data_IF_167863101598
#
_entry.id   IF_167863101598
#
_cell.length_a   1.000
_cell.length_b   1.000
_cell.length_c   1.000
_cell.angle_alpha   90.00
_cell.angle_beta   90.00
_cell.angle_gamma   90.00
#
_symmetry.space_group_name_H-M   'P 1'
#
loop_
_entity.id
_entity.type
_entity.pdbx_description
1 polymer ?
#
# COMPACT_ATOMS: atom_id res chain seq x y z
N UNK A 1 26.85 -27.59 -11.90
CA UNK A 1 25.41 -27.21 -12.12
C UNK A 1 25.77 -26.04 -12.95
N UNK A 2 26.35 -24.91 -13.44
CA UNK A 2 26.69 -24.02 -14.65
C UNK A 2 27.15 -25.18 -15.55
N UNK A 3 27.86 -26.07 -15.83
CA UNK A 3 28.12 -26.64 -17.03
C UNK A 3 27.07 -27.59 -16.88
N UNK A 4 25.84 -28.38 -16.36
CA UNK A 4 24.81 -28.75 -16.88
C UNK A 4 23.73 -28.17 -17.56
N UNK A 5 23.54 -26.79 -17.08
CA UNK A 5 23.12 -25.79 -17.92
C UNK A 5 23.14 -25.02 -18.56
N UNK A 6 24.42 -25.17 -18.88
CA UNK A 6 25.20 -25.12 -20.05
C UNK A 6 24.95 -26.01 -21.56
N UNK A 7 24.89 -27.00 -20.77
CA UNK A 7 24.93 -28.97 -21.21
C UNK A 7 23.50 -28.69 -21.62
N UNK A 8 22.75 -28.22 -20.98
CA UNK A 8 20.70 -28.51 -21.48
C UNK A 8 20.55 -27.33 -22.17
N UNK A 9 20.93 -26.27 -22.22
CA UNK A 9 21.21 -25.42 -23.84
C UNK A 9 21.51 -25.84 -24.58
N UNK A 10 22.76 -26.24 -24.74
CA UNK A 10 23.40 -26.71 -25.99
C UNK A 10 22.56 -28.20 -26.29
N UNK A 11 22.15 -28.81 -25.78
CA UNK A 11 21.22 -30.00 -26.18
C UNK A 11 19.60 -29.73 -26.28
N UNK A 12 19.64 -28.30 -26.82
CA UNK A 12 18.21 -27.67 -27.29
C UNK A 12 17.18 -27.82 -26.40
N UNK A 13 17.42 -28.12 -25.09
CA UNK A 13 16.09 -27.97 -23.88
C UNK A 13 15.93 -26.63 -23.81
N UNK A 14 14.37 -26.02 -23.84
CA UNK A 14 14.10 -24.93 -23.42
C UNK A 14 14.07 -25.07 -22.20
N UNK A 15 14.94 -23.94 -21.38
CA UNK A 15 14.55 -23.40 -20.20
C UNK A 15 14.09 -22.25 -19.90
N UNK A 16 12.73 -22.53 -19.55
CA UNK A 16 11.45 -21.53 -19.46
C UNK A 16 11.69 -20.73 -18.55
N UNK A 17 12.66 -21.41 -17.15
CA UNK A 17 12.44 -20.69 -16.29
C UNK A 17 13.31 -19.55 -15.78
N UNK A 18 12.65 -18.59 -15.71
CA UNK A 18 13.58 -17.18 -15.47
C UNK A 18 15.12 -17.15 -14.63
N UNK A 19 15.39 -17.80 -13.59
CA UNK A 19 16.50 -17.71 -12.88
C UNK A 19 17.48 -18.53 -13.57
N UNK A 20 17.49 -20.09 -13.74
CA UNK A 20 17.99 -20.85 -14.93
C UNK A 20 18.37 -20.04 -15.73
N UNK A 21 17.50 -19.13 -16.93
CA UNK A 21 17.98 -18.21 -17.72
C UNK A 21 19.41 -17.21 -17.38
N UNK A 22 18.81 -16.58 -15.89
CA UNK A 22 19.94 -15.89 -15.54
C UNK A 22 21.34 -16.49 -15.09
N UNK A 23 20.90 -17.86 -14.46
CA UNK A 23 22.50 -18.75 -13.99
C UNK A 23 23.12 -18.55 -15.37
N UNK A 24 22.07 -19.39 -16.57
CA UNK A 24 23.06 -19.63 -18.14
C UNK A 24 23.50 -18.62 -18.56
N UNK A 25 23.61 -17.32 -17.76
CA UNK A 25 24.04 -15.64 -18.39
C UNK A 25 23.15 -15.10 -19.44
N UNK A 26 21.88 -15.96 -19.54
CA UNK A 26 21.42 -14.98 -20.37
C UNK A 26 20.85 -13.65 -20.14
N UNK A 27 21.19 -13.09 -19.81
CA UNK A 27 20.48 -11.63 -18.68
C UNK A 27 19.57 -11.30 -19.09
N UNK A 28 19.83 -10.68 -20.45
CA UNK A 28 18.70 -10.00 -21.19
C UNK A 28 17.48 -10.86 -21.55
N UNK A 29 17.26 -11.91 -21.70
CA UNK A 29 15.83 -13.12 -21.59
C UNK A 29 15.74 -12.88 -19.72
N UNK A 30 16.65 -12.61 -19.41
CA UNK A 30 15.83 -12.62 -17.85
C UNK A 30 15.32 -11.66 -17.62
N UNK A 31 16.13 -10.48 -17.79
CA UNK A 31 15.41 -9.44 -17.42
C UNK A 31 13.95 -8.67 -17.97
N UNK A 32 14.38 -9.23 -19.48
CA UNK A 32 12.60 -9.49 -20.34
C UNK A 32 11.64 -10.07 -19.68
N UNK A 33 11.77 -11.04 -19.01
CA UNK A 33 10.91 -11.81 -18.48
C UNK A 33 10.35 -11.58 -16.94
N UNK A 34 11.00 -10.72 -16.23
CA UNK A 34 11.06 -9.88 -14.93
C UNK A 34 9.52 -9.03 -14.88
N UNK A 35 8.14 -9.71 -14.36
CA UNK A 35 7.05 -8.37 -14.35
C UNK A 35 7.45 -7.64 -13.81
N UNK A 36 6.89 -6.57 -14.27
CA UNK A 36 6.84 -4.75 -14.06
C UNK A 36 5.99 -5.39 -11.99
N UNK A 37 7.01 -4.11 -11.50
CA UNK A 37 6.20 -4.10 -9.68
C UNK A 37 5.31 -2.51 -10.01
N UNK A 38 4.07 -3.10 -9.22
CA UNK A 38 3.29 -2.17 -9.18
C UNK A 38 3.67 -0.77 -8.27
N UNK A 39 3.45 0.40 -8.48
CA UNK A 39 3.53 1.02 -7.40
C UNK A 39 3.42 1.36 -6.50
N UNK A 40 3.45 1.63 -5.21
CA UNK A 40 2.44 1.21 -3.87
C UNK A 40 1.19 2.63 -4.06
N UNK A 41 1.34 3.51 -5.03
CA UNK A 41 0.16 4.62 -5.46
C UNK A 41 -0.71 3.70 -6.18
N UNK A 42 -0.25 3.26 -7.35
CA UNK A 42 -1.43 2.43 -7.98
C UNK A 42 -1.87 1.10 -7.22
N UNK A 43 -2.12 0.61 -6.30
CA UNK A 43 -1.77 -0.69 -5.84
C UNK A 43 -3.30 -1.12 -6.11
N UNK A 44 -4.17 0.18 -5.05
CA UNK A 44 -5.76 0.27 -5.01
C UNK A 44 -6.33 0.09 -6.58
N UNK A 45 -5.88 0.90 -7.65
CA UNK A 45 -6.48 0.74 -8.62
C UNK A 45 -6.04 -0.13 -9.78
N UNK A 46 -5.17 -1.34 -9.21
CA UNK A 46 -4.53 -2.46 -9.98
C UNK A 46 -5.08 -3.71 -9.35
N UNK A 47 -5.30 -3.94 -7.92
CA UNK A 47 -6.00 -5.29 -7.29
C UNK A 47 -7.26 -5.07 -6.22
N UNK A 48 -7.69 -5.92 -6.96
CA UNK A 48 -9.53 -5.53 -6.53
C UNK A 48 -9.51 -6.19 -4.55
N UNK A 49 -10.54 -5.47 -3.85
CA UNK A 49 -10.31 -6.07 -2.64
C UNK A 49 -11.08 -7.65 -2.64
N UNK A 50 -11.18 -8.30 -3.73
CA UNK A 50 -11.72 -9.66 -3.48
C UNK A 50 -10.77 -10.51 -4.42
N UNK A 51 -9.49 -10.20 -4.92
CA UNK A 51 -8.75 -10.90 -4.76
C UNK A 51 -7.33 -10.48 -3.64
N UNK A 52 -7.71 -10.38 -2.41
CA UNK A 52 -6.91 -10.11 -1.58
C UNK A 52 -6.84 -11.33 -0.22
N UNK A 53 -6.04 -12.36 -0.21
CA UNK A 53 -6.60 -13.59 0.43
C UNK A 53 -5.88 -13.50 2.19
N UNK A 54 -5.22 -11.86 2.24
CA UNK A 54 -4.69 -11.55 3.18
C UNK A 54 -5.28 -12.00 4.62
N UNK A 55 -4.51 -12.00 6.10
CA UNK A 55 -4.72 -12.67 7.08
C UNK A 55 -4.27 -11.61 8.18
N UNK A 56 -3.90 -10.88 7.81
CA UNK A 56 -2.90 -10.21 8.48
C UNK A 56 -3.12 -8.48 8.26
N UNK A 57 -2.68 -7.28 9.02
CA UNK A 57 -2.55 -6.02 7.95
C UNK A 57 -1.48 -6.00 7.36
N UNK A 58 -1.51 -5.20 6.43
CA UNK A 58 -0.40 -5.05 5.18
C UNK A 58 -0.63 -3.10 4.82
N UNK A 59 0.61 -2.46 5.33
CA UNK A 59 0.91 -1.67 4.51
C UNK A 59 1.09 -1.96 3.10
N UNK A 60 1.49 -0.44 2.37
CA UNK A 60 1.91 -0.42 1.22
C UNK A 60 2.60 -1.02 0.70
N UNK A 61 3.99 -0.95 0.95
CA UNK A 61 5.08 -1.60 0.68
C UNK A 61 4.92 -2.57 0.84
N UNK A 62 4.71 -3.46 2.36
CA UNK A 62 4.66 -4.95 2.18
C UNK A 62 3.17 -5.34 1.41
N UNK A 63 2.52 -4.80 0.92
CA UNK A 63 1.11 -5.07 -0.12
C UNK A 63 2.59 -5.15 -1.59
N UNK A 64 2.94 -4.25 -2.05
CA UNK A 64 3.73 -4.34 -3.24
C UNK A 64 4.55 -5.81 -3.36
N UNK A 65 4.98 -6.16 -2.15
CA UNK A 65 6.19 -7.06 -1.97
C UNK A 65 5.02 -8.69 -2.18
N UNK A 66 4.23 -8.77 -1.46
CA UNK A 66 2.93 -9.79 -2.11
C UNK A 66 2.80 -9.96 -2.96
N UNK A 67 2.25 -8.67 -3.94
CA UNK A 67 1.90 -8.96 -5.48
C UNK A 67 3.15 -9.02 -6.12
N UNK A 68 4.44 -8.42 -6.11
CA UNK A 68 5.32 -8.93 -6.80
C UNK A 68 5.62 -10.40 -6.71
N UNK A 69 5.69 -11.05 -5.28
CA UNK A 69 5.58 -12.53 -5.26
C UNK A 69 4.31 -13.54 -6.06
N UNK A 70 3.03 -13.04 -5.74
CA UNK A 70 1.86 -13.49 -7.01
C UNK A 70 2.16 -13.59 -8.08
N UNK A 71 3.08 -12.55 -8.66
CA UNK A 71 3.35 -12.13 -10.14
C UNK A 71 4.41 -13.05 -10.41
N UNK A 72 4.94 -13.85 -9.62
CA UNK A 72 6.54 -15.03 -9.83
C UNK A 72 7.40 -14.57 -9.81
N UNK A 73 7.61 -13.21 -9.17
CA UNK A 73 8.93 -11.69 -9.24
C UNK A 73 9.95 -13.34 -7.82
N UNK A 74 11.08 -13.07 -8.30
CA UNK A 74 11.97 -13.59 -7.37
C UNK A 74 12.96 -12.47 -6.98
N UNK A 75 12.67 -12.18 -5.89
CA UNK A 75 13.36 -10.73 -5.06
C UNK A 75 14.17 -11.28 -3.66
N UNK A 76 14.48 -10.17 -3.16
CA UNK A 76 14.99 -9.69 -1.92
C UNK A 76 14.33 -8.95 -1.30
N UNK A 77 13.87 -8.92 -0.16
CA UNK A 77 13.27 -8.02 0.85
C UNK A 77 14.51 -7.32 2.16
N UNK A 78 14.18 -6.44 1.86
CA UNK A 78 15.36 -5.94 2.95
C UNK A 78 14.43 -4.92 3.98
N UNK A 79 14.64 -4.64 4.94
CA UNK A 79 13.70 -3.43 5.88
C UNK A 79 14.91 -3.67 7.65
N UNK A 80 14.47 -2.60 8.34
CA UNK A 80 14.94 -2.42 9.59
C UNK A 80 14.12 -3.44 10.63
N UNK A 81 14.78 -3.78 11.65
CA UNK A 81 14.36 -4.56 12.66
C UNK A 81 13.27 -4.10 12.78
N UNK A 82 12.05 -5.20 13.12
CA UNK A 82 10.31 -4.59 13.48
C UNK A 82 9.47 -4.05 12.33
N UNK A 83 9.88 -4.01 11.04
CA UNK A 83 9.30 -3.65 10.18
C UNK A 83 8.37 -4.69 9.69
N UNK A 84 7.68 -5.35 10.29
CA UNK A 84 6.46 -6.37 9.77
C UNK A 84 7.05 -7.74 8.98
N UNK A 85 8.10 -7.68 8.67
CA UNK A 85 8.63 -8.41 7.63
C UNK A 85 8.12 -10.15 7.86
N UNK A 86 7.63 -10.40 9.11
CA UNK A 86 7.72 -11.89 9.16
C UNK A 86 6.04 -11.67 9.01
N UNK A 87 5.06 -10.64 9.07
CA UNK A 87 3.65 -10.31 8.73
C UNK A 87 3.37 -10.39 7.29
N UNK A 88 4.76 -9.75 6.55
CA UNK A 88 4.43 -9.67 5.24
C UNK A 88 4.99 -11.49 4.25
N UNK A 89 5.42 -12.33 5.28
CA UNK A 89 5.57 -13.31 5.02
C UNK A 89 4.44 -14.35 5.32
N UNK A 90 3.68 -14.08 5.95
CA UNK A 90 2.17 -14.95 6.60
C UNK A 90 1.53 -14.59 5.86
N UNK A 91 1.11 -13.00 5.28
CA UNK A 91 0.24 -12.68 4.51
C UNK A 91 1.04 -13.91 3.33
N UNK A 92 2.03 -13.54 2.45
CA UNK A 92 2.12 -14.23 0.85
C UNK A 92 1.95 -15.51 1.26
N UNK A 93 1.86 -15.75 2.47
CA UNK A 93 1.53 -17.58 2.58
C UNK A 93 0.42 -17.63 2.70
N UNK A 94 -0.39 -17.10 3.01
CA UNK A 94 -2.15 -16.77 2.97
C UNK A 94 -2.45 -16.71 1.54
N UNK A 95 -2.14 -15.64 1.06
CA UNK A 95 -2.22 -15.50 -0.19
C UNK A 95 -2.27 -16.59 -1.45
N UNK A 96 -0.71 -17.24 -1.41
CA UNK A 96 -0.27 -18.16 -2.24
C UNK A 96 -0.98 -19.57 -1.53
N UNK A 97 -1.34 -19.73 -0.95
CA UNK A 97 -2.39 -20.99 -0.70
C UNK A 97 -3.48 -20.67 -0.98
N UNK A 98 -4.50 -19.66 -0.67
CA UNK A 98 -5.89 -19.02 -1.31
C UNK A 98 -5.43 -19.58 -2.52
N UNK A 99 -4.42 -19.25 -3.41
CA UNK A 99 -4.42 -19.39 -4.81
C UNK A 99 -4.33 -21.12 -5.30
N UNK A 100 -4.52 -21.98 -4.31
CA UNK A 100 -4.49 -23.36 -4.56
C UNK A 100 -2.70 -23.73 -4.78
N UNK A 101 -1.33 -23.10 -4.49
CA UNK A 101 -0.61 -23.07 -4.68
C UNK A 101 0.61 -23.67 -3.40
N UNK A 102 1.33 -24.13 -3.72
CA UNK A 102 2.25 -24.82 -2.61
C UNK A 102 3.42 -23.72 -2.48
N UNK A 103 3.64 -23.71 -0.92
CA UNK A 103 4.56 -23.10 -0.48
C UNK A 103 5.69 -23.54 0.06
N UNK A 104 6.90 -23.49 0.35
CA UNK A 104 7.87 -24.06 1.25
C UNK A 104 8.67 -23.37 1.86
N UNK A 105 8.85 -22.54 3.13
CA UNK A 105 9.18 -21.95 3.77
C UNK A 105 10.55 -22.44 4.41
N UNK A 106 11.83 -21.73 4.25
CA UNK A 106 12.92 -22.22 4.89
C UNK A 106 13.93 -21.05 5.82
N UNK A 107 14.39 -21.25 6.69
CA UNK A 107 15.04 -20.31 7.66
C UNK A 107 16.52 -21.00 8.16
N UNK A 108 17.45 -20.02 8.68
CA UNK A 108 18.50 -20.39 9.22
C UNK A 108 18.24 -20.94 10.27
N UNK A 109 17.47 -20.07 11.02
CA UNK A 109 17.09 -20.11 13.02
C UNK A 109 15.72 -20.52 12.64
N UNK A 110 15.63 -21.98 14.12
CA UNK A 110 14.37 -22.40 13.88
C UNK A 110 12.79 -21.82 14.45
N UNK A 111 13.69 -20.56 15.46
CA UNK A 111 12.84 -19.36 15.81
C UNK A 111 12.12 -18.45 14.79
N UNK A 112 12.61 -18.23 13.65
CA UNK A 112 11.96 -17.21 12.79
C UNK A 112 11.02 -18.22 11.87
N UNK A 113 11.02 -19.78 11.70
CA UNK A 113 10.01 -20.61 11.78
C UNK A 113 8.44 -20.71 12.18
N UNK A 114 8.93 -20.78 13.72
CA UNK A 114 8.47 -20.82 14.84
C UNK A 114 7.58 -19.35 14.56
N UNK A 115 7.71 -18.26 14.48
CA UNK A 115 7.55 -16.99 14.82
C UNK A 115 6.08 -16.96 13.25
N UNK A 116 6.05 -17.31 12.31
CA UNK A 116 5.92 -17.54 11.24
C UNK A 116 4.66 -18.28 11.53
N UNK A 117 4.75 -19.65 11.98
CA UNK A 117 3.80 -20.67 12.07
C UNK A 117 2.60 -20.45 13.64
N UNK A 118 2.92 -19.78 14.35
CA UNK A 118 2.74 -18.89 15.52
C UNK A 118 1.28 -18.12 15.02
N UNK A 119 1.97 -17.09 13.95
CA UNK A 119 0.84 -16.32 13.40
C UNK A 119 0.02 -16.46 12.96
N UNK A 120 0.63 -18.05 12.11
CA UNK A 120 -0.25 -18.53 10.76
C UNK A 120 -1.54 -19.32 11.61
N UNK A 121 -0.96 -20.03 12.92
CA UNK A 121 -2.18 -20.65 13.79
C UNK A 121 -3.11 -19.91 14.39
N UNK A 122 -2.83 -18.21 15.04
CA UNK A 122 -3.64 -17.41 15.27
C UNK A 122 -4.50 -16.88 14.40
N UNK A 123 -4.36 -17.20 13.24
CA UNK A 123 -5.32 -16.62 11.90
C UNK A 123 -5.88 -18.01 10.93
N UNK A 124 -6.14 -18.93 11.98
CA UNK A 124 -7.09 -20.00 11.75
C UNK A 124 -6.36 -20.88 10.90
N UNK A 125 -5.50 -20.54 10.17
CA UNK A 125 -4.57 -21.51 8.89
C UNK A 125 -3.70 -22.52 9.61
N UNK A 126 -3.95 -22.95 10.56
CA UNK A 126 -2.82 -24.14 11.33
C UNK A 126 -3.03 -25.39 10.28
N UNK A 127 -4.49 -26.02 10.03
CA UNK A 127 -4.08 -26.92 9.18
C UNK A 127 -3.86 -26.53 8.18
N UNK A 128 -3.68 -25.75 7.03
CA UNK A 128 -2.79 -25.84 5.79
C UNK A 128 -2.03 -25.82 5.82
N UNK A 129 -0.82 -25.99 7.16
CA UNK A 129 0.08 -26.01 7.28
C UNK A 129 0.94 -26.94 7.71
N UNK A 130 2.14 -27.99 7.07
CA UNK A 130 2.65 -28.78 7.51
C UNK A 130 3.95 -28.19 8.11
N UNK A 131 4.23 -28.87 9.33
CA UNK A 131 5.29 -28.12 10.06
C UNK A 131 6.34 -28.83 10.15
N UNK A 132 7.38 -28.95 9.55
CA UNK A 132 8.58 -30.14 9.46
C UNK A 132 9.65 -30.00 10.66
N UNK A 133 9.48 -28.71 11.23
CA UNK A 133 10.73 -28.80 12.32
C UNK A 133 10.09 -29.72 13.78
N UNK A 134 8.66 -30.37 13.78
CA UNK A 134 8.67 -31.57 14.57
C UNK A 134 9.74 -32.61 14.61
N UNK A 135 10.12 -33.46 15.27
CA UNK A 135 11.23 -34.23 14.86
C UNK A 135 10.20 -35.85 14.78
N UNK A 136 8.83 -35.90 14.91
CA UNK A 136 8.33 -36.90 14.77
C UNK A 136 7.81 -37.22 13.64
N UNK A 137 8.00 -35.84 12.65
CA UNK A 137 6.96 -35.39 11.30
C UNK A 137 7.94 -35.90 10.08
N UNK A 138 9.56 -35.71 10.62
CA UNK A 138 10.38 -36.26 9.41
C UNK A 138 10.51 -38.01 9.67
N UNK A 139 10.10 -38.92 9.89
CA UNK A 139 10.11 -40.20 9.39
C UNK A 139 8.69 -40.31 8.73
N UNK A 140 9.36 -40.88 7.64
CA UNK A 140 8.33 -41.08 6.41
C UNK A 140 6.66 -41.56 6.32
N UNK A 141 7.25 -42.88 7.66
CA UNK A 141 5.68 -43.79 7.86
C UNK A 141 4.68 -42.82 8.54
N UNK A 142 5.43 -42.31 9.48
CA UNK A 142 4.32 -40.90 10.38
C UNK A 142 4.07 -39.86 9.46
N UNK A 143 4.82 -39.04 8.79
CA UNK A 143 4.08 -38.24 7.81
C UNK A 143 3.31 -38.86 7.16
N UNK A 144 2.99 -40.11 6.43
CA UNK A 144 1.62 -40.67 5.80
C UNK A 144 0.86 -40.51 6.65
N UNK A 145 1.11 -41.10 7.78
CA UNK A 145 -0.08 -41.31 8.46
C UNK A 145 -0.77 -39.82 9.08
N UNK A 146 -0.06 -38.76 9.45
CA UNK A 146 -0.49 -37.79 9.49
C UNK A 146 -1.57 -37.18 8.14
N UNK A 147 -0.75 -37.31 7.36
CA UNK A 147 -1.31 -36.15 6.18
C UNK A 147 -3.07 -37.37 5.86
N UNK A 148 -3.12 -38.34 5.97
CA UNK A 148 -4.16 -39.69 5.83
C UNK A 148 -4.96 -38.92 6.98
N UNK A 149 -4.90 -38.18 8.22
CA UNK A 149 -6.03 -38.28 9.35
C UNK A 149 -6.02 -36.62 9.08
N UNK A 150 -5.34 -35.43 8.29
CA UNK A 150 -5.12 -34.29 8.10
C UNK A 150 -6.24 -34.04 6.93
N UNK A 151 -6.37 -35.15 6.07
CA UNK A 151 -7.52 -34.72 4.76
C UNK A 151 -8.98 -35.31 5.05
N UNK A 152 -9.28 -36.09 6.80
CA UNK A 152 -10.68 -36.42 6.78
C UNK A 152 -11.25 -35.39 7.52
N UNK A 153 -10.08 -34.17 8.27
CA UNK A 153 -10.47 -33.06 8.92
C UNK A 153 -11.16 -32.01 7.81
N UNK A 154 -10.48 -31.79 7.18
CA UNK A 154 -10.47 -30.71 5.91
C UNK A 154 -11.83 -31.16 5.19
N UNK A 155 -12.64 -32.49 5.49
CA UNK A 155 -14.15 -32.55 4.52
C UNK A 155 -14.94 -31.75 5.12
N UNK A 156 -15.02 -31.56 6.32
CA UNK A 156 -16.04 -31.07 7.22
C UNK A 156 -16.35 -30.05 7.89
N UNK A 157 -15.96 -29.23 7.41
CA UNK A 157 -15.51 -27.13 7.56
C UNK A 157 -15.64 -26.68 5.89
N UNK A 158 -17.10 -26.41 6.13
CA UNK A 158 -17.65 -25.47 4.81
C UNK A 158 -19.14 -25.13 5.39
N UNK A 159 -19.63 -23.89 6.16
CA UNK A 159 -20.28 -22.88 6.20
C UNK A 159 -20.05 -22.06 4.65
N UNK A 160 -21.26 -22.00 3.99
CA UNK A 160 -20.95 -21.26 2.75
C UNK A 160 -21.34 -19.82 3.26
N UNK A 161 -20.39 -19.02 3.77
CA UNK A 161 -20.35 -17.49 3.88
C UNK A 161 -20.93 -17.01 2.42
N UNK A 162 -21.40 -16.07 2.39
CA UNK A 162 -21.84 -15.01 1.10
C UNK A 162 -20.87 -13.77 1.30
N UNK A 163 -19.45 -13.90 0.54
CA UNK A 163 -18.45 -13.57 0.61
C UNK A 163 -18.10 -12.30 -0.36
N UNK A 164 -19.74 -12.19 -1.16
CA UNK A 164 -19.82 -11.11 -2.05
C UNK A 164 -20.33 -9.80 -1.65
N UNK A 165 -20.99 -10.07 -0.57
CA UNK A 165 -21.66 -8.38 0.53
C UNK A 165 -20.35 -7.89 0.87
N UNK A 166 -19.71 -9.27 2.07
CA UNK A 166 -18.58 -8.08 2.07
C UNK A 166 -17.43 -7.45 1.11
N UNK A 167 -17.01 -8.29 -0.36
CA UNK A 167 -16.50 -7.68 -0.95
C UNK A 167 -16.65 -6.37 -1.91
N UNK A 168 -18.29 -6.37 -2.06
CA UNK A 168 -19.10 -5.18 -2.00
C UNK A 168 -18.94 -4.30 -1.24
N UNK A 169 -18.73 -3.92 -0.19
CA UNK A 169 -18.77 -3.09 0.63
C UNK A 169 -17.17 -2.29 1.17
N UNK A 170 -16.10 -3.69 1.39
CA UNK A 170 -14.87 -3.22 1.07
C UNK A 170 -13.78 -2.35 -0.57
N UNK A 171 -15.22 -2.86 -1.44
CA UNK A 171 -14.94 -1.90 -2.80
C UNK A 171 -15.24 -0.97 -2.56
N UNK A 172 -16.46 -0.53 -2.08
CA UNK A 172 -17.29 0.93 -1.96
C UNK A 172 -16.83 1.70 -0.97
N UNK A 173 -16.20 0.72 0.01
CA UNK A 173 -15.07 1.84 1.31
C UNK A 173 -13.85 2.40 0.54
N UNK A 174 -13.24 1.37 0.16
CA UNK A 174 -12.17 1.81 -0.51
C UNK A 174 -12.33 2.72 -1.68
N UNK A 175 -13.25 2.92 -2.71
CA UNK A 175 -13.25 4.15 -3.49
C UNK A 175 -14.01 5.25 -2.71
N UNK A 176 -14.55 5.04 -1.43
CA UNK A 176 -15.07 6.50 -0.94
C UNK A 176 -13.71 7.26 -0.35
N UNK A 177 -12.74 6.23 0.04
CA UNK A 177 -11.34 6.91 0.79
C UNK A 177 -10.83 7.45 -0.58
N UNK A 178 -10.50 6.65 -1.67
CA UNK A 178 -9.89 6.90 -2.95
C UNK A 178 -10.13 8.57 -3.51
N UNK A 179 -11.62 8.59 -3.13
CA UNK A 179 -12.12 9.77 -3.82
C UNK A 179 -12.40 10.68 -3.11
N UNK A 180 -12.05 10.86 -1.81
CA UNK A 180 -11.88 12.00 -0.85
C UNK A 180 -10.42 12.34 -0.99
N UNK A 181 -9.62 11.69 -0.63
CA UNK A 181 -8.18 12.09 -1.36
C UNK A 181 -8.11 12.95 -2.83
N UNK A 182 -8.37 12.09 -3.98
CA UNK A 182 -8.77 12.39 -5.21
C UNK A 182 -9.07 13.79 -5.04
N UNK A 183 -10.33 14.08 -3.82
CA UNK A 183 -11.14 15.69 -4.42
C UNK A 183 -10.41 16.60 -3.47
N UNK A 184 -9.91 16.23 -2.20
CA UNK A 184 -8.67 16.94 -1.48
C UNK A 184 -7.79 18.16 -2.00
N UNK A 185 -7.28 17.02 -3.17
CA UNK A 185 -6.26 17.48 -4.12
C UNK A 185 -6.39 18.12 -5.68
N UNK A 186 -7.47 17.59 -6.23
CA UNK A 186 -8.36 18.40 -7.17
C UNK A 186 -8.46 19.98 -6.99
N UNK A 187 -7.88 20.54 -8.18
CA UNK A 187 -8.08 22.40 -8.28
C UNK A 187 -9.17 22.39 -9.01
N UNK A 188 -9.96 23.31 -7.98
CA UNK A 188 -11.27 23.79 -8.76
C UNK A 188 -11.04 24.84 -9.29
N UNK A 189 -11.51 24.94 -10.55
CA UNK A 189 -12.21 26.42 -11.21
C UNK A 189 -13.34 27.26 -10.39
N UNK A 190 -12.90 28.28 -10.76
CA UNK A 190 -12.13 29.34 -10.87
C UNK A 190 -10.76 29.88 -10.73
N UNK A 191 -10.66 29.79 -9.24
CA UNK A 191 -9.63 29.92 -7.96
C UNK A 191 -8.25 29.06 -8.73
N UNK A 192 -8.65 27.90 -9.44
CA UNK A 192 -7.45 27.07 -9.31
C UNK A 192 -6.27 26.68 -8.50
N UNK A 193 -7.21 26.18 -7.29
CA UNK A 193 -6.24 26.00 -5.95
C UNK A 193 -7.17 24.65 -5.30
N UNK A 194 -6.49 24.03 -4.74
CA UNK A 194 -7.18 22.57 -4.20
C UNK A 194 -8.00 23.05 -2.62
N UNK A 195 -8.10 22.17 -1.95
CA UNK A 195 -8.91 22.02 -0.68
C UNK A 195 -8.23 22.07 0.19
N UNK A 196 -6.86 21.14 -0.18
CA UNK A 196 -5.81 21.30 0.93
C UNK A 196 -4.96 22.26 0.54
N UNK A 197 -4.49 22.80 -0.37
CA UNK A 197 -3.93 24.07 -0.33
C UNK A 197 -4.38 25.52 -0.03
N UNK A 198 -5.60 25.50 -0.11
CA UNK A 198 -6.51 26.56 0.68
C UNK A 198 -6.38 26.25 2.06
N UNK A 199 -6.32 25.18 2.61
CA UNK A 199 -6.41 24.76 3.94
C UNK A 199 -5.21 24.92 4.66
N UNK A 200 -4.30 24.51 3.80
CA UNK A 200 -2.81 24.82 3.99
C UNK A 200 -2.51 26.93 4.08
N UNK A 201 -2.80 26.68 3.33
CA UNK A 201 -2.70 28.92 3.65
C UNK A 201 -3.72 29.10 4.60
N UNK A 202 -4.86 29.11 4.84
CA UNK A 202 -5.19 29.12 6.13
C UNK A 202 -4.30 29.12 7.43
N UNK A 203 -3.97 27.62 7.42
CA UNK A 203 -3.35 27.67 8.46
C UNK A 203 -2.26 28.18 8.88
N UNK A 204 -1.51 28.57 7.43
CA UNK A 204 -0.10 29.97 7.76
C UNK A 204 -0.85 30.79 8.19
N UNK A 205 -1.93 31.79 7.78
CA UNK A 205 -2.21 32.66 8.26
C UNK A 205 -2.61 32.84 9.24
N UNK A 206 -3.68 31.80 9.84
CA UNK A 206 -3.26 31.97 11.48
C UNK A 206 -2.47 31.64 12.30
N UNK A 207 -0.76 31.11 12.22
CA UNK A 207 0.53 31.64 12.80
C UNK A 207 0.46 32.07 12.63
N UNK A 208 0.09 33.16 11.84
CA UNK A 208 1.17 34.67 11.42
C UNK A 208 0.59 36.20 12.39
N UNK A 209 -0.56 35.59 13.32
CA UNK A 209 -1.76 36.80 14.35
C UNK A 209 -1.76 37.39 13.31
N UNK A 210 -2.24 37.30 12.09
CA UNK A 210 -2.55 38.78 11.33
C UNK A 210 -3.84 39.08 11.56
N UNK A 211 -4.49 40.69 11.97
CA UNK A 211 -5.85 41.13 12.27
C UNK A 211 -6.62 40.61 11.51
N UNK A 212 -7.54 40.37 11.98
CA UNK A 212 -9.06 39.73 10.78
C UNK A 212 -10.04 40.79 10.51
N UNK A 213 -9.91 41.12 9.19
CA UNK A 213 -10.46 41.78 8.49
C UNK A 213 -12.07 41.34 7.65
N UNK A 214 -13.23 41.37 8.88
CA UNK A 214 -14.13 40.73 8.04
C UNK A 214 -14.92 41.74 7.05
N UNK A 215 -14.77 41.22 5.75
CA UNK A 215 -15.30 41.73 4.66
C UNK A 215 -16.38 40.70 4.13
N UNK A 216 -17.10 40.76 3.73
CA UNK A 216 -18.26 40.24 2.95
C UNK A 216 -17.62 40.32 1.29
N UNK A 217 -17.22 39.53 0.32
CA UNK A 217 -17.20 39.62 -0.70
C UNK A 217 -18.23 38.94 -1.53
N UNK A 218 -18.80 39.57 -2.20
CA UNK A 218 -20.25 38.76 -2.75
C UNK A 218 -19.44 37.83 -4.37
N UNK A 219 -20.08 37.05 -4.11
CA UNK A 219 -20.07 35.94 -5.90
C UNK A 219 -18.78 35.45 -5.95
N UNK A 220 -18.04 35.32 -4.56
CA UNK A 220 -16.31 34.82 -4.33
C UNK A 220 -16.40 33.41 -5.04
N UNK A 221 -17.69 32.77 -5.02
CA UNK A 221 -17.16 31.30 -5.92
C UNK A 221 -17.04 31.25 -7.17
N UNK A 222 -16.76 32.45 -8.18
CA UNK A 222 -17.17 33.01 -9.52
C UNK A 222 -15.11 33.38 -9.31
N UNK A 223 -14.70 33.74 -8.49
CA UNK A 223 -13.27 34.13 -8.46
C UNK A 223 -12.28 33.47 -9.20
N UNK A 224 -11.94 34.51 -10.41
CA UNK A 224 -10.57 33.65 -10.94
C UNK A 224 -9.45 33.96 -10.18
N UNK A 225 -8.38 33.21 -10.51
CA UNK A 225 -6.83 33.48 -9.88
C UNK A 225 -6.55 35.09 -10.06
N UNK A 226 -6.83 35.60 -10.83
CA UNK A 226 -6.30 36.75 -11.37
C UNK A 226 -7.78 38.25 -10.60
N UNK A 227 -8.74 37.84 -10.28
CA UNK A 227 -9.42 39.01 -9.44
C UNK A 227 -9.37 38.58 -8.15
N UNK A 228 -9.07 37.53 -7.86
CA UNK A 228 -8.47 37.19 -6.12
C UNK A 228 -7.13 37.79 -5.98
N UNK A 229 -5.93 38.06 -7.29
CA UNK A 229 -5.01 38.82 -6.68
C UNK A 229 -4.96 39.88 -7.29
N UNK A 230 -5.55 40.41 -7.72
CA UNK A 230 -5.98 42.04 -8.06
C UNK A 230 -6.83 42.41 -6.82
N UNK A 231 -7.59 41.95 -6.10
CA UNK A 231 -8.30 42.31 -4.71
C UNK A 231 -7.47 41.92 -3.78
N UNK A 232 -6.13 41.46 -3.46
CA UNK A 232 -5.15 41.04 -2.62
C UNK A 232 -4.04 42.44 -2.78
N UNK A 233 -3.95 42.51 -4.04
CA UNK A 233 -3.00 44.01 -4.17
C UNK A 233 -4.29 45.20 -3.84
N UNK A 234 -5.13 45.55 -3.74
CA UNK A 234 -6.04 46.42 -3.29
C UNK A 234 -6.30 46.35 -1.62
N UNK A 235 -6.28 45.39 -0.97
CA UNK A 235 -6.28 45.58 0.15
C UNK A 235 -4.50 45.74 0.44
N UNK A 236 -3.60 45.09 0.19
CA UNK A 236 -2.11 45.47 0.25
C UNK A 236 -1.81 47.19 0.57
N UNK A 237 -2.46 47.74 -1.18
CA UNK A 237 -2.58 49.68 -1.11
C UNK A 237 -3.47 49.64 0.15
N UNK A 238 -4.11 49.36 0.66
CA UNK A 238 -5.30 50.07 1.05
C UNK A 238 -4.45 50.21 3.15
N UNK A 239 -3.85 48.49 2.94
CA UNK A 239 -2.94 48.58 4.50
C UNK A 239 -2.01 50.00 4.22
N UNK A 240 -1.64 50.08 2.83
CA UNK A 240 -0.28 51.13 3.16
C UNK A 240 -0.82 52.87 3.62
N UNK A 241 -2.34 52.68 3.21
CA UNK A 241 -3.16 54.30 3.16
C UNK A 241 -3.54 53.59 4.71
N UNK A 242 -3.97 52.85 5.44
CA UNK A 242 -4.20 52.51 6.75
C UNK A 242 -3.45 53.46 7.94
N UNK A 243 -2.02 53.16 7.33
CA UNK A 243 -0.53 53.68 8.18
C UNK A 243 -0.62 55.18 7.93
N UNK A 244 -1.42 56.08 7.14
CA UNK A 244 -1.19 56.96 7.22
C UNK A 244 -2.82 57.89 7.51
N UNK A 245 -3.78 56.78 7.97
CA UNK A 245 -5.03 57.52 8.74
C UNK A 245 -5.18 57.11 10.32
N UNK A 246 -4.08 55.93 10.70
CA UNK A 246 -3.60 55.97 12.25
C UNK A 246 -2.66 57.12 12.84
N UNK A 247 -2.41 58.01 11.65
CA UNK A 247 -1.58 59.01 12.29
C UNK A 247 -2.51 60.25 12.45
N UNK A 248 -3.43 60.27 11.67
CA UNK A 248 -4.53 61.43 12.28
C UNK A 248 -4.83 61.22 13.34
N UNK A 249 -5.37 59.72 14.03
CA UNK A 249 -6.31 59.91 14.95
C UNK A 249 -5.93 60.48 16.49
N UNK A 250 -4.31 60.57 16.55
CA UNK A 250 -3.48 61.71 17.47
C UNK A 250 -3.98 62.52 17.83
N UNK A 251 -4.55 63.37 16.37
CA UNK A 251 -4.41 64.92 16.45
C UNK A 251 -5.90 65.22 16.55
N UNK A 252 -7.19 64.69 16.69
CA UNK A 252 -8.42 64.79 16.51
C UNK A 252 -8.69 64.51 18.30
N UNK A 253 -8.12 64.18 19.22
CA UNK A 253 -8.17 64.70 20.82
C UNK A 253 -8.00 65.28 21.61
N UNK A 254 -7.49 66.46 20.88
CA UNK A 254 -7.32 67.74 21.34
C UNK A 254 -7.63 68.96 20.66
N UNK A 255 -9.03 69.09 20.71
CA UNK A 255 -9.56 70.76 20.51
C UNK A 255 -11.35 70.47 20.75
N UNK A 256 -11.78 71.21 22.25
CA UNK A 256 -12.63 71.12 22.44
C UNK A 256 -13.72 70.07 23.36
#
# INVERSE_FOLDING_TARGET
MIKDLEYLQEAGTKINNPILLGLANNRKLYESSIPKIIPPENLDECILPSSVLQVLEADSSQQQVIEAAISGMSFIVQGPPGTGKSQTIVNLIAELIGQNKKVLVVAEKPVALQVVFDRLNKSGLEEAIINFSNQDIGKKKNFAKYLKNYRKDYEQIYEELDLNYIFYELTSSRQRLNQHSTMLHQKWQPIGKSTFELYGELLRLQRECSYEIRFTFRNINEWSYIQLAQAKNLIDKLIQFLSFYKMSAKDCMATK
#
